data_IF_120570285393
#
_entry.id   IF_120570285393
#
_cell.length_a   1.000
_cell.length_b   1.000
_cell.length_c   1.000
_cell.angle_alpha   90.00
_cell.angle_beta   90.00
_cell.angle_gamma   90.00
#
_symmetry.space_group_name_H-M   'P 1'
#
loop_
_entity.id
_entity.type
_entity.pdbx_description
1 polymer ?
#
# COMPACT_ATOMS: atom_id res chain seq x y z
N UNK A 1 -9.09 -53.18 9.99
CA UNK A 1 -8.81 -53.50 11.42
C UNK A 1 -7.31 -53.63 11.59
N UNK A 2 -6.50 -52.89 12.29
CA UNK A 2 -7.36 -51.50 13.11
C UNK A 2 -5.87 -50.89 13.26
N UNK A 3 -6.30 -48.48 13.64
CA UNK A 3 -7.13 -48.61 14.82
C UNK A 3 -6.31 -48.26 15.81
N UNK A 4 -5.31 -46.99 15.98
CA UNK A 4 -5.61 -46.38 17.06
C UNK A 4 -5.30 -45.08 17.03
N UNK A 5 -5.78 -44.27 17.89
CA UNK A 5 -5.65 -42.57 17.30
C UNK A 5 -5.60 -42.04 18.68
N UNK A 6 -5.50 -40.78 18.72
CA UNK A 6 -5.70 -39.49 20.28
C UNK A 6 -3.94 -39.09 20.54
N UNK A 7 -4.08 -38.11 20.31
CA UNK A 7 -3.42 -37.09 21.50
C UNK A 7 -3.43 -35.70 20.80
N UNK A 8 -4.21 -34.91 21.17
CA UNK A 8 -4.81 -33.66 21.31
C UNK A 8 -3.63 -32.62 21.99
N UNK A 9 -2.95 -31.78 21.74
CA UNK A 9 -2.59 -30.53 22.46
C UNK A 9 -2.91 -29.16 21.83
N UNK A 10 -3.58 -28.66 22.81
CA UNK A 10 -4.05 -27.18 21.93
C UNK A 10 -2.76 -26.00 22.44
N UNK A 11 -1.82 -24.92 21.80
CA UNK A 11 -1.12 -23.93 22.12
C UNK A 11 -1.27 -23.07 21.98
N UNK A 12 -2.22 -21.91 22.00
CA UNK A 12 -2.68 -21.01 21.38
C UNK A 12 -1.54 -20.31 21.68
N UNK A 13 -0.91 -19.21 20.93
CA UNK A 13 0.76 -18.42 21.06
C UNK A 13 0.06 -17.12 21.20
N UNK A 14 -0.17 -16.54 22.95
CA UNK A 14 -0.49 -15.48 22.41
C UNK A 14 0.62 -14.29 22.62
N UNK A 15 0.59 -13.01 21.57
CA UNK A 15 0.79 -12.24 20.98
C UNK A 15 1.66 -11.62 22.39
N UNK A 16 3.04 -11.43 22.84
CA UNK A 16 3.44 -10.68 24.26
C UNK A 16 3.56 -9.06 23.64
N UNK A 17 3.39 -8.15 24.42
CA UNK A 17 3.38 -7.19 24.58
C UNK A 17 4.63 -6.68 24.28
N UNK A 18 4.98 -5.97 23.38
CA UNK A 18 6.35 -5.45 23.15
C UNK A 18 5.74 -3.75 24.10
N UNK A 19 6.48 -3.36 25.70
CA UNK A 19 6.60 -2.71 25.89
C UNK A 19 7.43 -1.51 26.10
N UNK A 20 6.95 -0.18 24.97
CA UNK A 20 7.87 0.62 24.43
C UNK A 20 8.02 1.61 25.74
N UNK A 21 9.36 1.30 25.92
CA UNK A 21 9.92 2.12 27.41
C UNK A 21 9.50 3.57 27.58
N UNK A 22 8.62 4.26 28.18
CA UNK A 22 8.78 5.71 28.77
C UNK A 22 9.79 6.05 30.00
N UNK A 23 10.48 6.42 29.84
CA UNK A 23 11.25 7.33 30.73
C UNK A 23 10.47 7.77 32.06
N UNK A 24 10.57 7.30 32.94
CA UNK A 24 10.13 7.63 34.29
C UNK A 24 11.14 9.29 34.80
N UNK A 25 10.49 10.61 34.48
CA UNK A 25 10.73 11.66 35.43
C UNK A 25 9.77 11.79 37.27
N UNK A 26 10.41 11.88 37.62
CA UNK A 26 9.85 12.16 39.30
C UNK A 26 9.07 13.16 39.64
N UNK A 27 7.65 12.58 39.98
CA UNK A 27 7.34 13.67 40.30
C UNK A 27 5.36 13.65 40.21
N UNK A 28 4.41 12.64 39.69
CA UNK A 28 3.10 12.39 39.47
C UNK A 28 2.37 11.16 40.28
N UNK A 29 1.85 11.15 41.22
CA UNK A 29 0.91 10.20 41.83
C UNK A 29 0.25 9.01 40.80
N UNK A 30 0.32 7.89 40.79
CA UNK A 30 -0.52 6.99 39.90
C UNK A 30 -2.38 7.40 40.28
N UNK A 31 -2.88 7.83 39.80
CA UNK A 31 -4.64 8.33 39.72
C UNK A 31 -5.56 7.61 38.39
N UNK A 32 -6.10 6.21 38.39
CA UNK A 32 -6.69 6.14 37.41
C UNK A 32 -7.16 6.95 36.40
N UNK A 33 -6.91 6.37 35.36
CA UNK A 33 -7.42 7.53 33.92
C UNK A 33 -9.00 6.67 33.73
N UNK A 34 -9.95 7.73 33.76
CA UNK A 34 -11.18 6.93 33.12
C UNK A 34 -11.03 7.65 31.25
N UNK A 35 -10.89 7.03 30.58
CA UNK A 35 -11.30 7.34 29.29
C UNK A 35 -12.74 8.11 28.99
N UNK A 36 -12.30 9.06 28.70
CA UNK A 36 -13.99 10.54 28.57
C UNK A 36 -14.14 10.18 26.85
N UNK A 37 -15.18 9.78 26.35
CA UNK A 37 -14.96 9.99 25.23
C UNK A 37 -15.84 11.16 24.72
N UNK A 38 -15.16 11.42 23.44
CA UNK A 38 -15.72 12.84 22.65
C UNK A 38 -15.81 14.31 23.34
N UNK A 39 -14.65 15.03 23.07
CA UNK A 39 -14.67 16.83 23.27
C UNK A 39 -14.07 17.43 22.13
N UNK A 40 -14.54 18.07 21.18
CA UNK A 40 -14.30 18.08 19.99
C UNK A 40 -13.21 19.19 20.19
N UNK A 41 -12.05 18.92 19.31
CA UNK A 41 -10.96 19.94 19.19
C UNK A 41 -11.14 21.13 18.49
N UNK A 42 -10.98 22.20 18.54
CA UNK A 42 -11.33 23.76 17.98
C UNK A 42 -9.63 24.56 17.69
N UNK A 43 -9.64 24.85 16.60
CA UNK A 43 -8.29 25.72 16.42
C UNK A 43 -8.35 27.20 16.03
N UNK A 44 -7.77 27.40 17.14
CA UNK A 44 -7.18 29.31 17.27
C UNK A 44 -6.46 29.88 17.28
N UNK A 45 -5.32 30.34 15.82
CA UNK A 45 -4.22 30.83 15.97
C UNK A 45 -3.15 29.94 16.70
N UNK A 46 -2.79 28.71 16.06
CA UNK A 46 -1.47 28.27 15.77
C UNK A 46 -1.19 27.19 16.71
N UNK A 47 -2.19 27.09 18.05
CA UNK A 47 -1.60 25.99 18.81
C UNK A 47 -2.59 25.43 19.79
N UNK A 48 -2.53 23.83 19.32
CA UNK A 48 -3.44 23.04 19.52
C UNK A 48 -3.64 23.10 21.52
N UNK A 49 -4.80 23.34 21.82
CA UNK A 49 -5.48 23.36 23.33
C UNK A 49 -6.25 22.33 24.16
N UNK A 50 -6.25 21.85 24.96
CA UNK A 50 -6.98 20.73 25.34
C UNK A 50 -7.93 21.12 26.94
N UNK A 51 -9.18 21.27 26.56
CA UNK A 51 -9.68 21.31 27.45
C UNK A 51 -9.88 20.51 28.38
N UNK A 52 -9.54 20.49 29.81
CA UNK A 52 -9.76 19.48 30.82
C UNK A 52 -10.50 20.02 31.90
N UNK A 53 -11.98 19.57 32.01
CA UNK A 53 -12.66 20.01 33.14
C UNK A 53 -12.65 19.48 34.10
N UNK A 54 -11.73 19.88 34.77
CA UNK A 54 -12.00 19.06 36.29
C UNK A 54 -12.84 19.74 37.06
N UNK A 55 -13.96 19.03 37.64
CA UNK A 55 -14.97 19.33 38.60
C UNK A 55 -14.49 18.56 40.19
N UNK A 56 -14.16 20.21 40.96
CA UNK A 56 -13.76 20.11 42.58
C UNK A 56 -13.08 20.98 42.85
N UNK A 57 -13.93 21.99 44.03
CA UNK A 57 -13.28 22.49 44.92
C UNK A 57 -11.87 22.58 45.36
N UNK A 58 -11.77 23.84 45.30
CA UNK A 58 -10.95 24.38 46.70
C UNK A 58 -9.18 25.03 46.10
N UNK A 59 -9.19 26.04 46.10
CA UNK A 59 -8.20 27.25 46.93
C UNK A 59 -6.89 27.29 45.90
N UNK A 60 -6.58 28.17 45.32
CA UNK A 60 -5.55 29.75 45.44
C UNK A 60 -3.91 28.78 45.49
N UNK A 61 -3.14 28.84 44.99
CA UNK A 61 -2.50 30.38 43.28
C UNK A 61 -1.15 30.20 42.75
N UNK A 62 -0.83 30.43 41.97
CA UNK A 62 -0.29 32.17 41.93
C UNK A 62 -0.45 32.67 40.33
N UNK A 63 -0.55 34.39 40.69
CA UNK A 63 -0.66 35.36 39.59
C UNK A 63 0.13 34.86 39.01
N UNK A 64 0.32 35.84 37.61
CA UNK A 64 0.56 37.32 37.45
C UNK A 64 -0.43 37.82 36.75
N UNK A 65 -0.57 39.21 37.01
CA UNK A 65 -1.54 39.97 36.51
C UNK A 65 -1.07 41.32 35.33
N UNK A 66 -1.70 41.33 34.57
CA UNK A 66 -2.05 42.51 33.50
C UNK A 66 -3.50 42.80 33.89
N UNK A 67 -4.10 44.10 34.60
CA UNK A 67 -4.97 44.49 35.21
C UNK A 67 -5.80 45.23 34.48
N UNK A 68 -7.14 45.24 33.43
CA UNK A 68 -7.77 46.42 33.42
C UNK A 68 -9.05 46.78 34.19
N UNK A 69 -9.42 47.79 34.59
CA UNK A 69 -10.00 48.00 35.82
C UNK A 69 -11.74 48.06 35.40
N UNK A 70 -12.76 47.50 36.32
CA UNK A 70 -13.90 48.35 35.84
C UNK A 70 -14.08 47.87 37.49
N UNK A 71 -14.35 48.58 38.38
CA UNK A 71 -15.01 49.29 39.02
C UNK A 71 -16.48 48.39 39.55
N UNK A 72 -17.02 47.61 39.74
CA UNK A 72 -18.19 46.84 40.73
C UNK A 72 -18.99 48.13 41.55
N UNK A 73 -20.00 48.62 41.24
CA UNK A 73 -20.92 49.29 42.40
C UNK A 73 -21.13 48.35 43.31
N UNK A 74 -21.36 48.88 44.55
CA UNK A 74 -21.43 47.90 45.70
C UNK A 74 -22.67 47.48 45.95
N UNK A 75 -23.32 46.13 46.72
CA UNK A 75 -24.54 45.55 46.68
C UNK A 75 -25.74 46.63 47.51
N UNK A 76 -26.43 46.93 47.29
CA UNK A 76 -27.55 47.67 47.71
C UNK A 76 -28.62 46.84 47.44
N UNK A 77 -29.29 46.18 48.54
CA UNK A 77 -30.49 46.62 48.98
C UNK A 77 -31.84 46.07 48.40
N UNK A 78 -32.63 45.20 48.39
CA UNK A 78 -33.56 44.62 48.04
C UNK A 78 -34.94 45.74 47.91
N UNK A 79 -35.68 45.92 46.69
CA UNK A 79 -36.63 46.76 46.57
C UNK A 79 -37.13 45.87 45.82
N UNK A 80 -38.45 45.40 45.93
CA UNK A 80 -39.76 45.03 44.82
C UNK A 80 -39.75 45.75 44.56
N UNK A 81 -39.72 45.90 43.04
CA UNK A 81 -40.75 46.41 42.40
C UNK A 81 -41.00 45.32 41.22
N UNK A 82 -42.46 45.92 41.16
CA UNK A 82 -43.26 44.64 40.18
C UNK A 82 -43.18 44.71 38.28
N UNK A 83 -43.68 43.39 38.48
CA UNK A 83 -43.89 43.32 36.55
C UNK A 83 -44.03 44.72 36.05
N UNK A 84 -43.18 45.06 34.63
CA UNK A 84 -42.97 45.50 33.64
C UNK A 84 -43.49 44.55 32.86
N UNK A 85 -44.07 43.77 31.97
CA UNK A 85 -44.04 42.55 31.55
C UNK A 85 -44.81 43.47 29.87
N UNK A 86 -43.24 44.08 29.22
CA UNK A 86 -43.93 44.63 27.55
C UNK A 86 -43.40 43.39 26.50
N UNK A 87 -43.82 42.89 25.90
CA UNK A 87 -43.40 42.10 24.75
C UNK A 87 -43.24 42.67 23.85
N UNK A 88 -41.54 42.78 23.73
CA UNK A 88 -40.47 42.93 22.48
C UNK A 88 -40.65 42.06 21.06
N UNK A 89 -41.55 42.47 20.28
CA UNK A 89 -41.56 42.35 19.11
C UNK A 89 -40.30 41.57 18.27
N UNK A 90 -40.27 40.61 18.03
CA UNK A 90 -39.52 39.36 17.37
C UNK A 90 -39.53 39.83 15.43
N UNK A 91 -38.96 40.68 15.21
CA UNK A 91 -38.88 40.94 13.53
C UNK A 91 -38.00 39.70 13.02
N UNK A 92 -38.47 39.03 12.76
CA UNK A 92 -38.16 37.74 11.52
C UNK A 92 -37.42 38.49 10.36
N UNK A 93 -36.52 38.99 10.10
CA UNK A 93 -36.38 39.46 8.93
C UNK A 93 -35.61 38.26 8.00
N UNK A 94 -36.54 37.90 6.89
CA UNK A 94 -36.07 36.88 5.69
C UNK A 94 -34.90 37.17 5.13
N UNK A 95 -33.87 36.32 5.17
CA UNK A 95 -32.61 37.16 4.28
C UNK A 95 -32.73 36.77 3.22
N UNK A 96 -33.32 37.80 1.99
CA UNK A 96 -32.91 37.21 0.50
C UNK A 96 -31.40 37.16 -0.10
N UNK A 97 -30.94 36.46 -0.17
CA UNK A 97 -29.64 36.19 -0.59
C UNK A 97 -29.73 36.16 -2.36
N UNK A 98 -28.93 37.45 -2.49
CA UNK A 98 -28.51 37.62 -4.29
C UNK A 98 -27.91 36.54 -5.19
N UNK A 99 -28.45 36.36 -6.25
CA UNK A 99 -27.98 35.27 -7.23
C UNK A 99 -26.89 34.48 -6.94
N UNK A 100 -25.89 35.56 -7.25
CA UNK A 100 -24.40 34.98 -6.96
C UNK A 100 -23.95 34.35 -5.61
N UNK A 101 -24.73 34.89 -4.29
CA UNK A 101 -24.46 34.14 -3.29
C UNK A 101 -25.57 32.71 -3.00
N UNK A 102 -26.49 32.85 -3.56
CA UNK A 102 -27.31 31.25 -3.98
C UNK A 102 -26.39 30.29 -4.62
N UNK A 103 -25.84 30.79 -5.43
CA UNK A 103 -24.55 29.94 -6.21
C UNK A 103 -23.36 29.15 -5.62
N UNK A 104 -23.14 30.24 -4.29
CA UNK A 104 -22.03 29.99 -3.85
C UNK A 104 -22.46 28.98 -2.50
N UNK A 105 -23.44 29.05 -2.51
CA UNK A 105 -23.81 28.38 -1.25
C UNK A 105 -24.39 26.97 -1.86
N UNK A 106 -25.01 27.01 -3.13
CA UNK A 106 -24.77 25.96 -3.69
C UNK A 106 -23.60 24.73 -3.70
N UNK A 107 -22.90 25.44 -4.13
CA UNK A 107 -21.30 24.86 -4.31
C UNK A 107 -20.89 24.26 -2.68
N UNK A 108 -20.45 25.42 -1.93
CA UNK A 108 -19.97 25.28 -0.42
C UNK A 108 -21.02 24.01 0.06
N UNK A 109 -22.23 23.98 -0.17
CA UNK A 109 -23.08 22.64 0.06
C UNK A 109 -22.70 21.17 -0.71
N UNK A 110 -22.74 21.39 -1.50
CA UNK A 110 -22.74 20.14 -2.53
C UNK A 110 -20.97 19.60 -2.11
N UNK A 111 -19.95 20.59 -2.09
CA UNK A 111 -18.61 20.19 -1.40
C UNK A 111 -18.37 19.77 0.25
N UNK A 112 -19.20 20.36 0.67
CA UNK A 112 -19.44 19.94 2.27
C UNK A 112 -20.26 18.37 1.90
N UNK A 113 -21.43 18.12 1.30
CA UNK A 113 -21.95 16.98 1.10
C UNK A 113 -20.77 15.86 0.32
N UNK A 114 -20.06 16.14 -0.63
CA UNK A 114 -19.17 15.23 -0.69
C UNK A 114 -18.19 15.09 0.17
N UNK A 115 -17.66 15.90 0.94
CA UNK A 115 -16.77 15.81 1.73
C UNK A 115 -17.64 15.01 3.06
N UNK A 116 -18.28 15.26 3.95
CA UNK A 116 -19.68 14.25 4.68
C UNK A 116 -19.96 13.02 4.23
N UNK A 117 -20.23 13.00 2.57
CA UNK A 117 -20.40 11.55 1.91
C UNK A 117 -18.72 10.69 2.19
N UNK A 118 -17.71 11.20 1.77
CA UNK A 118 -16.53 10.66 2.10
C UNK A 118 -16.38 9.94 3.27
N UNK A 119 -16.38 11.07 4.32
CA UNK A 119 -16.02 10.86 5.84
C UNK A 119 -16.96 10.19 6.17
N UNK A 120 -18.39 9.80 5.88
CA UNK A 120 -19.13 8.99 6.69
C UNK A 120 -19.19 7.57 6.03
N UNK A 121 -18.98 7.57 4.77
CA UNK A 121 -18.25 6.31 3.78
C UNK A 121 -17.07 5.84 4.22
N UNK A 122 -16.38 6.54 4.74
CA UNK A 122 -14.70 5.86 5.63
C UNK A 122 -15.12 5.54 6.71
N UNK A 123 -15.93 6.45 7.83
CA UNK A 123 -16.49 5.86 8.92
C UNK A 123 -16.85 4.28 9.16
N UNK A 124 -18.10 4.15 7.66
CA UNK A 124 -18.87 3.09 8.06
C UNK A 124 -18.08 1.74 7.12
N UNK A 125 -17.26 1.85 6.90
CA UNK A 125 -15.83 0.91 7.05
C UNK A 125 -15.14 0.64 8.11
N UNK A 126 -14.78 1.40 9.29
CA UNK A 126 -14.24 1.70 10.29
C UNK A 126 -15.58 0.59 11.22
N UNK A 127 -16.81 0.68 11.34
CA UNK A 127 -17.75 0.39 12.59
C UNK A 127 -17.72 -1.35 11.68
N UNK A 128 -16.90 -2.05 12.39
CA UNK A 128 -16.48 -3.26 12.60
C UNK A 128 -17.47 -4.25 12.41
N UNK A 129 -17.36 -5.35 11.82
CA UNK A 129 -17.90 -6.30 11.21
C UNK A 129 -16.72 -7.15 12.41
N UNK A 130 -17.76 -7.82 13.60
CA UNK A 130 -17.31 -8.95 14.09
C UNK A 130 -15.85 -9.33 14.04
N UNK A 131 -15.09 -9.33 14.34
CA UNK A 131 -13.52 -10.06 13.90
C UNK A 131 -13.24 -11.52 14.27
N UNK A 132 -14.24 -11.99 15.00
CA UNK A 132 -14.36 -12.93 15.55
C UNK A 132 -14.32 -14.24 13.89
N UNK A 133 -15.05 -13.93 13.23
CA UNK A 133 -15.37 -14.79 11.97
C UNK A 133 -14.18 -14.55 11.28
N UNK A 134 -12.97 -15.17 10.89
CA UNK A 134 -12.14 -14.77 9.72
C UNK A 134 -12.47 -14.66 8.12
N UNK A 135 -13.71 -15.86 8.05
CA UNK A 135 -13.89 -16.20 6.97
C UNK A 135 -14.61 -14.66 6.18
N UNK A 136 -15.45 -13.95 6.84
CA UNK A 136 -16.00 -12.64 6.92
C UNK A 136 -14.92 -11.20 6.42
N UNK A 137 -13.78 -11.13 7.33
CA UNK A 137 -12.47 -10.63 7.28
C UNK A 137 -12.12 -10.81 6.08
N UNK A 138 -11.52 -11.86 6.33
CA UNK A 138 -11.42 -12.14 4.72
C UNK A 138 -11.31 -11.70 3.44
N UNK A 139 -12.68 -12.15 3.52
CA UNK A 139 -13.47 -11.87 2.17
C UNK A 139 -13.46 -10.36 1.94
N UNK A 140 -13.78 -9.77 3.11
CA UNK A 140 -13.88 -7.91 2.92
C UNK A 140 -12.47 -7.65 2.31
N UNK A 141 -11.22 -8.13 3.09
CA UNK A 141 -9.24 -8.00 2.77
C UNK A 141 -9.63 -8.08 1.50
N UNK A 142 -9.70 -8.84 0.90
CA UNK A 142 -9.76 -9.98 -0.44
C UNK A 142 -10.19 -9.25 -1.35
N UNK A 143 -11.36 -8.59 -1.02
CA UNK A 143 -12.29 -7.93 -2.47
C UNK A 143 -11.35 -6.40 -1.76
N UNK A 144 -11.59 -5.77 -0.79
CA UNK A 144 -10.23 -4.23 -0.91
C UNK A 144 -8.85 -4.23 -1.53
N UNK A 145 -8.13 -5.73 -1.87
CA UNK A 145 -6.77 -5.38 -2.02
C UNK A 145 -6.99 -5.69 -3.47
N UNK A 146 -7.84 -7.06 -4.16
CA UNK A 146 -8.50 -6.42 -5.67
C UNK A 146 -9.01 -5.40 -5.84
N UNK A 147 -9.68 -4.27 -5.71
CA UNK A 147 -10.13 -3.26 -5.56
C UNK A 147 -8.94 -2.41 -5.93
N UNK A 148 -7.86 -2.07 -4.63
CA UNK A 148 -6.55 -1.61 -4.58
C UNK A 148 -5.74 -2.52 -6.22
N UNK A 149 -5.91 -3.41 -6.86
CA UNK A 149 -4.82 -4.04 -7.91
C UNK A 149 -5.97 -3.44 -9.23
N UNK A 150 -6.99 -2.99 -9.10
CA UNK A 150 -7.59 -2.70 -9.97
C UNK A 150 -7.22 -1.46 -10.50
N UNK A 151 -7.24 -0.58 -9.27
CA UNK A 151 -6.84 1.17 -9.27
C UNK A 151 -5.14 1.22 -9.32
N UNK A 152 -4.31 0.65 -9.06
CA UNK A 152 -2.97 0.87 -9.57
C UNK A 152 -2.91 0.40 -10.61
N UNK A 153 -3.58 -0.77 -11.30
CA UNK A 153 -3.85 -1.22 -12.91
C UNK A 153 -4.53 0.34 -13.95
N UNK A 154 -4.97 0.82 -13.45
CA UNK A 154 -5.84 2.16 -13.96
C UNK A 154 -5.00 3.69 -14.00
N UNK A 155 -4.09 3.33 -12.79
CA UNK A 155 -3.25 4.29 -12.75
C UNK A 155 -1.74 4.08 -13.16
N UNK A 156 -1.60 3.31 -13.50
CA UNK A 156 -0.20 2.37 -14.50
C UNK A 156 -0.23 3.50 -15.85
N UNK A 157 0.92 3.73 -15.90
CA UNK A 157 1.27 4.63 -17.17
C UNK A 157 2.35 3.45 -18.07
N UNK A 158 1.81 2.69 -18.50
CA UNK A 158 2.90 1.81 -19.59
C UNK A 158 4.06 2.61 -20.31
N UNK A 159 3.89 4.19 -20.41
CA UNK A 159 4.95 4.86 -21.34
C UNK A 159 5.74 5.68 -19.99
N UNK A 160 6.08 5.26 -18.85
CA UNK A 160 6.26 6.33 -17.95
C UNK A 160 7.42 5.46 -17.16
N UNK A 161 8.98 5.65 -17.88
CA UNK A 161 9.88 5.28 -17.56
C UNK A 161 10.34 4.95 -16.16
N UNK A 162 10.52 3.88 -15.38
CA UNK A 162 11.42 3.77 -13.97
C UNK A 162 12.78 4.61 -13.87
N UNK A 163 12.95 5.61 -12.75
CA UNK A 163 14.25 5.97 -12.73
C UNK A 163 15.54 4.97 -12.82
N UNK A 164 16.64 5.52 -13.86
CA UNK A 164 17.70 4.93 -14.97
C UNK A 164 19.21 5.73 -13.56
N UNK A 165 20.14 4.82 -13.60
CA UNK A 165 21.25 5.00 -12.67
C UNK A 165 22.04 4.93 -13.52
N UNK A 166 23.12 5.84 -13.13
CA UNK A 166 24.74 5.56 -13.25
C UNK A 166 25.40 4.40 -13.04
N UNK A 167 26.32 3.69 -13.11
CA UNK A 167 27.16 2.35 -12.68
C UNK A 167 28.42 3.05 -11.79
N UNK A 168 28.19 4.27 -11.19
CA UNK A 168 29.05 4.55 -9.99
C UNK A 168 27.90 4.34 -8.86
N UNK A 169 26.84 3.75 -8.97
CA UNK A 169 25.75 3.97 -8.06
C UNK A 169 25.24 2.53 -7.90
N UNK A 170 25.78 1.50 -8.66
CA UNK A 170 25.39 -0.30 -8.49
C UNK A 170 25.90 -0.26 -7.17
N UNK A 171 24.98 -1.48 -6.10
CA UNK A 171 24.85 -1.69 -5.16
C UNK A 171 25.98 -2.51 -5.16
N UNK A 172 27.06 -3.10 -4.46
CA UNK A 172 27.90 -4.18 -4.42
C UNK A 172 28.34 -4.42 -3.43
N UNK A 173 27.45 -5.37 -2.20
CA UNK A 173 27.63 -6.81 -3.10
C UNK A 173 25.63 -6.72 -3.70
N UNK A 174 25.46 -7.15 -4.51
CA UNK A 174 23.79 -6.78 -4.57
C UNK A 174 23.56 -8.03 -4.23
N UNK A 175 22.00 -7.67 -2.94
CA UNK A 175 21.14 -8.53 -2.28
C UNK A 175 20.95 -9.73 -2.96
N UNK A 176 20.80 -10.91 -2.19
CA UNK A 176 20.43 -12.12 -2.54
C UNK A 176 18.30 -12.16 -1.93
N UNK A 177 17.98 -12.43 -2.74
CA UNK A 177 16.47 -12.82 -2.54
C UNK A 177 15.50 -13.76 -3.28
N UNK A 178 15.00 -14.81 -2.49
CA UNK A 178 14.36 -15.79 -2.92
C UNK A 178 13.78 -16.31 -1.71
N UNK A 179 12.57 -17.01 -1.97
CA UNK A 179 11.58 -17.65 -1.22
C UNK A 179 12.79 -19.03 -0.47
N UNK A 180 13.83 -19.14 -0.78
CA UNK A 180 14.81 -20.60 0.00
C UNK A 180 15.83 -19.81 0.21
N UNK A 181 16.84 -19.91 0.55
CA UNK A 181 18.30 -19.68 1.17
C UNK A 181 19.37 -19.81 -0.07
N UNK A 182 20.26 -19.20 0.04
CA UNK A 182 21.25 -19.22 -1.23
C UNK A 182 22.00 -20.62 -1.47
N UNK A 183 21.99 -21.19 -0.30
CA UNK A 183 22.50 -22.48 -0.93
C UNK A 183 21.39 -23.77 -1.61
N UNK A 184 20.26 -23.07 -1.96
CA UNK A 184 19.25 -23.88 -2.18
C UNK A 184 18.86 -23.18 -3.31
N UNK A 185 20.10 -22.76 -3.95
CA UNK A 185 19.79 -22.15 -5.52
C UNK A 185 19.65 -22.91 -6.63
N UNK A 186 18.48 -23.26 -7.40
CA UNK A 186 18.57 -23.97 -8.32
C UNK A 186 20.17 -24.35 -9.49
N UNK A 187 20.44 -25.34 -9.93
CA UNK A 187 21.62 -25.58 -10.98
C UNK A 187 20.50 -25.94 -11.99
N UNK A 188 20.70 -25.25 -13.19
CA UNK A 188 19.80 -25.26 -14.58
C UNK A 188 20.89 -25.46 -15.41
N UNK A 189 20.92 -26.96 -15.93
CA UNK A 189 21.34 -27.63 -17.19
C UNK A 189 21.59 -26.83 -18.46
N UNK A 190 22.51 -26.31 -18.86
CA UNK A 190 22.28 -25.43 -20.24
C UNK A 190 22.28 -26.08 -21.50
N UNK A 191 22.78 -27.48 -21.63
CA UNK A 191 22.57 -28.01 -22.74
C UNK A 191 21.41 -28.60 -23.18
N UNK A 192 20.47 -29.11 -22.29
CA UNK A 192 19.12 -29.00 -22.82
C UNK A 192 17.90 -27.91 -22.33
N UNK A 193 18.54 -26.55 -21.92
CA UNK A 193 17.90 -25.83 -21.37
C UNK A 193 16.93 -25.24 -22.79
N UNK A 194 15.69 -25.31 -22.81
CA UNK A 194 14.94 -24.66 -23.82
C UNK A 194 13.59 -23.91 -23.01
N UNK A 195 13.57 -22.91 -23.46
CA UNK A 195 12.52 -22.00 -22.93
C UNK A 195 11.13 -22.28 -23.63
N UNK A 196 10.19 -22.78 -23.10
CA UNK A 196 9.08 -23.14 -23.50
C UNK A 196 7.99 -22.12 -23.63
N UNK A 197 7.22 -21.61 -24.89
CA UNK A 197 6.12 -20.73 -25.31
C UNK A 197 5.01 -21.31 -25.41
N UNK A 198 3.73 -21.07 -24.45
CA UNK A 198 2.64 -21.36 -24.61
C UNK A 198 1.26 -20.39 -24.64
N UNK A 199 0.10 -20.88 -24.37
CA UNK A 199 -1.01 -20.17 -24.71
C UNK A 199 -1.43 -19.43 -25.90
N UNK A 200 -1.87 -17.99 -25.73
CA UNK A 200 -2.26 -17.18 -26.63
C UNK A 200 -0.82 -16.51 -27.50
N UNK A 201 -0.39 -17.35 -28.75
CA UNK A 201 0.40 -17.32 -29.02
C UNK A 201 1.01 -17.81 -30.36
N UNK A 202 1.58 -17.07 -31.41
CA UNK A 202 1.73 -18.19 -32.48
C UNK A 202 2.51 -18.80 -32.94
N UNK A 203 4.00 -18.24 -32.48
CA UNK A 203 4.82 -19.59 -32.91
C UNK A 203 5.05 -19.58 -31.17
N UNK A 204 5.32 -21.05 -31.00
CA UNK A 204 5.03 -21.79 -29.93
C UNK A 204 6.29 -22.60 -29.76
N UNK A 205 7.40 -22.89 -30.77
CA UNK A 205 8.13 -23.59 -30.67
C UNK A 205 9.55 -23.01 -29.91
N UNK A 206 10.14 -24.33 -28.96
CA UNK A 206 11.27 -24.02 -27.91
C UNK A 206 11.89 -22.91 -28.55
N UNK A 207 12.70 -21.76 -27.32
CA UNK A 207 13.74 -21.23 -27.79
C UNK A 207 15.11 -21.10 -26.94
N UNK A 208 16.03 -21.42 -27.50
CA UNK A 208 17.39 -21.26 -26.87
C UNK A 208 17.94 -20.36 -26.53
N UNK A 209 18.70 -20.26 -25.85
CA UNK A 209 19.70 -19.02 -25.08
C UNK A 209 20.28 -18.11 -26.18
N UNK A 210 20.95 -19.12 -27.26
CA UNK A 210 21.31 -18.62 -28.47
C UNK A 210 20.45 -17.79 -28.56
N UNK A 211 19.29 -18.11 -29.24
CA UNK A 211 18.10 -17.32 -30.33
C UNK A 211 17.96 -16.61 -29.61
N UNK A 212 17.69 -16.14 -28.19
CA UNK A 212 17.02 -15.22 -27.61
C UNK A 212 18.58 -14.08 -27.49
N UNK A 213 19.47 -14.50 -27.40
CA UNK A 213 20.61 -13.48 -27.66
C UNK A 213 20.99 -13.04 -29.02
N UNK A 214 20.11 -13.86 -30.00
CA UNK A 214 20.54 -13.12 -31.33
C UNK A 214 18.93 -11.66 -31.27
N UNK A 215 18.36 -11.89 -30.85
CA UNK A 215 17.20 -10.49 -30.68
C UNK A 215 18.32 -9.28 -30.08
N UNK A 216 17.18 -7.73 -30.26
CA UNK A 216 17.59 -7.00 -29.86
C UNK A 216 17.81 -6.40 -28.63
N UNK A 217 19.27 -6.68 -27.95
CA UNK A 217 19.83 -6.67 -26.39
C UNK A 217 19.49 -5.24 -25.90
N UNK A 218 19.15 -4.82 -24.78
CA UNK A 218 18.93 -3.83 -24.15
C UNK A 218 19.67 -3.93 -22.67
N UNK A 219 20.09 -3.10 -22.15
CA UNK A 219 20.87 -2.47 -21.08
C UNK A 219 20.40 -1.58 -19.96
N UNK A 220 19.88 -2.00 -18.95
CA UNK A 220 18.91 -0.83 -18.23
C UNK A 220 19.80 -1.11 -16.77
N UNK A 221 19.93 0.30 -16.16
CA UNK A 221 20.59 0.59 -14.75
C UNK A 221 19.15 0.92 -14.14
N UNK A 222 18.82 -0.15 -13.05
CA UNK A 222 17.10 0.48 -12.91
C UNK A 222 17.59 0.03 -11.23
N UNK A 223 16.78 0.66 -10.43
CA UNK A 223 16.64 -0.07 -8.96
C UNK A 223 15.25 -1.28 -8.49
N UNK A 224 15.55 -2.57 -7.92
CA UNK A 224 14.96 -2.92 -7.13
C UNK A 224 14.45 -2.90 -6.34
N UNK A 225 13.10 -3.03 -5.74
CA UNK A 225 12.55 -2.69 -4.42
C UNK A 225 12.04 -3.69 -4.21
N UNK A 226 13.03 -4.59 -2.70
CA UNK A 226 12.11 -5.50 -2.36
C UNK A 226 10.74 -5.34 -1.29
N UNK A 227 9.22 -6.57 -1.14
CA UNK A 227 9.11 -6.36 -0.16
C UNK A 227 9.33 -6.22 1.03
N UNK A 228 10.17 -6.57 1.39
CA UNK A 228 11.02 -6.95 2.62
C UNK A 228 11.92 -5.26 3.41
N UNK A 229 11.59 -4.31 2.70
CA UNK A 229 11.53 -2.95 3.00
C UNK A 229 13.55 -2.75 2.73
N UNK A 230 14.22 -3.40 1.82
CA UNK A 230 15.18 -2.84 1.15
C UNK A 230 15.18 -2.48 -0.60
N UNK A 231 15.92 -2.16 -0.88
CA UNK A 231 16.10 -1.50 -2.21
C UNK A 231 17.82 -2.23 -2.95
N UNK A 232 17.70 -2.21 -4.21
CA UNK A 232 18.99 -1.94 -4.73
C UNK A 232 19.38 -1.87 -5.68
N UNK A 233 20.45 -1.19 -6.51
CA UNK A 233 20.25 -0.79 -7.88
C UNK A 233 21.50 -1.91 -8.44
N UNK A 234 21.06 -2.30 -9.64
CA UNK A 234 21.77 -3.78 -10.66
C UNK A 234 21.49 -3.20 -11.78
N UNK A 235 22.41 -3.38 -12.66
CA UNK A 235 22.43 -3.44 -13.95
C UNK A 235 22.23 -5.16 -14.31
N UNK A 236 21.11 -4.40 -16.00
CA UNK A 236 20.65 -5.83 -15.63
C UNK A 236 20.42 -5.79 -17.36
N UNK A 237 21.01 -6.82 -18.77
CA UNK A 237 21.43 -6.97 -19.74
C UNK A 237 20.41 -7.76 -20.37
N UNK A 238 19.49 -7.63 -21.41
CA UNK A 238 18.73 -9.11 -21.94
C UNK A 238 17.60 -8.01 -23.14
N UNK A 239 16.67 -8.85 -23.74
CA UNK A 239 15.60 -8.71 -24.53
C UNK A 239 14.44 -7.98 -23.91
N UNK A 240 14.35 -6.83 -24.28
CA UNK A 240 12.77 -5.80 -24.39
C UNK A 240 11.43 -7.33 -24.14
N UNK A 241 11.14 -7.49 -23.13
CA UNK A 241 9.63 -7.97 -23.27
C UNK A 241 8.70 -8.16 -24.70
N UNK A 242 8.91 -6.78 -24.61
CA UNK A 242 7.80 -7.01 -25.53
C UNK A 242 8.77 -6.90 -27.11
N UNK A 243 9.48 -6.90 -27.53
CA UNK A 243 9.97 -7.31 -28.25
C UNK A 243 9.85 -8.53 -28.66
N UNK A 244 10.38 -9.78 -27.87
CA UNK A 244 10.17 -11.03 -27.61
C UNK A 244 9.08 -11.64 -27.54
N UNK A 245 7.42 -10.89 -27.12
CA UNK A 245 6.26 -11.03 -27.37
C UNK A 245 5.65 -11.14 -29.26
N UNK A 246 6.37 -9.69 -29.24
CA UNK A 246 6.08 -9.42 -30.97
C UNK A 246 6.34 -10.17 -31.74
N UNK A 247 7.91 -10.75 -31.36
CA UNK A 247 8.68 -11.85 -32.39
C UNK A 247 7.78 -13.06 -32.92
N UNK A 248 7.33 -13.66 -30.79
CA UNK A 248 7.09 -14.87 -31.56
C UNK A 248 5.76 -14.78 -31.65
N UNK A 249 4.58 -13.19 -31.86
CA UNK A 249 2.94 -13.25 -32.56
C UNK A 249 2.43 -14.02 -31.36
N UNK A 250 3.00 -13.21 -29.64
CA UNK A 250 1.86 -13.40 -28.93
C UNK A 250 0.61 -12.36 -29.42
N UNK A 251 -0.45 -12.28 -28.62
CA UNK A 251 -1.33 -11.64 -28.46
C UNK A 251 -1.87 -10.53 -27.45
N UNK A 252 -0.80 -9.52 -27.80
CA UNK A 252 -0.83 -8.54 -27.35
C UNK A 252 -1.73 -7.47 -26.91
N UNK A 253 -2.87 -7.77 -27.02
CA UNK A 253 -4.15 -7.77 -26.90
C UNK A 253 -5.07 -8.53 -25.40
N UNK A 254 -4.60 -9.52 -25.18
CA UNK A 254 -5.00 -10.33 -23.99
C UNK A 254 -4.23 -10.07 -23.00
N UNK A 255 -4.88 -10.43 -21.74
CA UNK A 255 -4.81 -9.50 -20.19
C UNK A 255 -3.51 -10.08 -19.90
N UNK A 256 -2.98 -11.06 -20.07
CA UNK A 256 -1.73 -11.72 -18.95
C UNK A 256 -0.66 -12.08 -20.05
N UNK A 257 0.66 -11.92 -19.23
CA UNK A 257 1.69 -12.97 -19.55
C UNK A 257 2.28 -13.46 -18.35
N UNK A 258 2.60 -15.25 -18.06
CA UNK A 258 2.53 -15.49 -16.91
C UNK A 258 3.71 -16.65 -17.46
N UNK A 259 4.58 -16.77 -16.33
CA UNK A 259 6.02 -17.46 -16.09
C UNK A 259 6.02 -18.84 -15.20
N UNK A 260 6.76 -19.50 -15.14
CA UNK A 260 7.22 -20.89 -14.92
C UNK A 260 8.36 -21.05 -14.71
N UNK A 261 8.75 -21.37 -13.23
CA UNK A 261 10.07 -21.11 -12.87
C UNK A 261 10.52 -22.98 -12.96
N UNK A 262 11.79 -23.00 -13.00
CA UNK A 262 12.95 -24.54 -12.50
C UNK A 262 12.34 -24.66 -11.03
N UNK A 263 12.31 -23.94 -9.83
CA UNK A 263 12.46 -23.96 -8.54
C UNK A 263 11.09 -23.88 -7.94
N UNK A 264 10.03 -24.08 -9.14
CA UNK A 264 8.40 -24.24 -8.89
C UNK A 264 8.18 -23.01 -8.53
N UNK A 265 8.80 -21.55 -9.23
CA UNK A 265 8.35 -20.59 -8.74
C UNK A 265 7.18 -19.96 -9.96
N UNK A 266 6.08 -19.28 -9.82
CA UNK A 266 5.28 -19.33 -10.82
C UNK A 266 4.87 -17.53 -10.50
N UNK A 267 4.56 -16.93 -11.15
CA UNK A 267 4.32 -15.57 -11.32
C UNK A 267 3.52 -15.08 -12.87
N UNK A 268 3.21 -14.03 -12.72
CA UNK A 268 2.40 -12.75 -14.11
C UNK A 268 2.10 -11.94 -13.85
N UNK A 269 1.80 -10.92 -14.80
CA UNK A 269 2.04 -9.52 -15.30
C UNK A 269 0.92 -9.18 -15.84
N UNK A 270 0.37 -8.04 -15.88
CA UNK A 270 -0.63 -7.34 -16.52
C UNK A 270 -0.23 -7.51 -17.79
N UNK A 271 -0.71 -7.32 -19.14
CA UNK A 271 -0.14 -7.04 -20.60
C UNK A 271 0.41 -5.67 -20.76
N UNK A 272 0.50 -4.48 -20.42
CA UNK A 272 0.97 -3.75 -20.01
C UNK A 272 1.78 -3.47 -19.28
N UNK A 273 2.38 -4.02 -18.17
CA UNK A 273 3.24 -4.36 -17.47
C UNK A 273 4.27 -4.70 -18.27
N UNK A 274 4.26 -5.82 -19.21
CA UNK A 274 4.72 -7.01 -19.69
C UNK A 274 5.20 -6.12 -20.83
N UNK A 275 4.13 -5.50 -21.67
CA UNK A 275 4.64 -4.34 -23.08
C UNK A 275 5.62 -3.19 -22.62
N UNK A 276 5.88 -2.97 -21.26
CA UNK A 276 6.41 -1.60 -20.83
C UNK A 276 7.98 -1.77 -21.20
N UNK A 277 8.61 -0.53 -21.70
CA UNK A 277 9.82 -0.23 -22.36
C UNK A 277 11.26 -0.82 -21.59
N UNK A 278 11.04 -0.98 -20.45
CA UNK A 278 12.11 -1.52 -19.40
C UNK A 278 11.78 -2.87 -19.34
N UNK A 279 11.16 -3.54 -19.37
CA UNK A 279 10.53 -4.87 -18.84
C UNK A 279 11.37 -5.47 -19.81
N UNK A 280 12.58 -6.41 -18.88
CA UNK A 280 13.96 -7.11 -19.62
C UNK A 280 13.22 -8.54 -19.77
N UNK A 281 13.16 -9.54 -20.53
CA UNK A 281 13.90 -11.22 -20.29
C UNK A 281 15.45 -10.94 -20.50
N UNK A 282 16.21 -10.41 -18.98
CA UNK A 282 17.74 -10.47 -18.55
C UNK A 282 18.09 -11.99 -18.72
N UNK A 283 19.42 -11.56 -18.74
CA UNK A 283 20.29 -13.08 -19.39
C UNK A 283 21.63 -12.90 -19.01
N UNK A 284 21.93 -11.35 -18.61
CA UNK A 284 22.89 -10.60 -18.31
C UNK A 284 22.85 -10.00 -16.68
N UNK A 285 23.76 -9.86 -15.70
CA UNK A 285 23.81 -8.97 -14.92
C UNK A 285 25.01 -8.65 -14.95
N UNK A 286 25.25 -7.00 -14.78
CA UNK A 286 26.73 -6.09 -14.74
C UNK A 286 26.95 -6.39 -16.37
N UNK A 287 28.18 -6.87 -16.95
CA UNK A 287 28.65 -7.03 -18.03
C UNK A 287 28.93 -8.83 -18.45
N UNK A 288 28.53 -9.58 -17.30
CA UNK A 288 28.38 -11.22 -17.27
C UNK A 288 27.33 -11.98 -17.18
N UNK A 289 26.80 -13.15 -18.04
CA UNK A 289 26.28 -13.91 -18.01
C UNK A 289 25.56 -13.78 -16.26
N UNK A 290 24.06 -14.05 -16.30
CA UNK A 290 23.40 -13.86 -14.92
C UNK A 290 24.25 -14.91 -14.08
N UNK A 291 24.73 -14.61 -12.63
CA UNK A 291 24.91 -15.90 -11.47
C UNK A 291 23.78 -16.47 -11.41
N UNK A 292 23.63 -17.80 -10.79
CA UNK A 292 23.31 -18.78 -10.78
C UNK A 292 22.03 -18.12 -9.58
N UNK A 293 22.36 -17.71 -8.47
CA UNK A 293 21.91 -16.74 -7.38
C UNK A 293 20.73 -15.69 -7.80
N UNK A 294 21.04 -15.27 -9.35
CA UNK A 294 20.42 -13.79 -9.62
C UNK A 294 19.40 -14.50 -10.93
N UNK A 295 19.37 -15.71 -11.24
CA UNK A 295 18.07 -16.39 -11.72
C UNK A 295 18.70 -16.78 -12.66
N UNK A 296 19.81 -17.38 -13.24
CA UNK A 296 20.24 -18.16 -14.81
C UNK A 296 19.62 -19.08 -14.88
N UNK A 297 19.65 -19.42 -16.35
CA UNK A 297 19.96 -18.59 -17.56
C UNK A 297 19.08 -17.38 -17.86
N UNK A 298 18.15 -17.23 -17.28
CA UNK A 298 16.77 -16.34 -18.04
C UNK A 298 16.41 -15.93 -16.53
N UNK A 299 16.16 -14.36 -16.59
CA UNK A 299 14.74 -14.05 -15.74
C UNK A 299 14.35 -12.99 -16.07
N UNK A 300 13.13 -12.51 -15.72
CA UNK A 300 12.03 -11.26 -16.15
C UNK A 300 12.87 -10.09 -14.90
N UNK A 301 12.87 -9.28 -15.16
CA UNK A 301 12.96 -7.82 -14.97
C UNK A 301 11.93 -6.81 -14.69
N UNK A 302 11.41 -6.28 -13.69
CA UNK A 302 9.91 -5.49 -14.18
C UNK A 302 10.60 -4.18 -13.36
N UNK A 303 11.11 -3.19 -13.73
CA UNK A 303 11.52 -1.76 -12.51
C UNK A 303 10.35 -1.02 -12.26
N UNK A 304 8.76 -1.29 -12.38
CA UNK A 304 7.98 -0.90 -12.34
C UNK A 304 7.25 -1.93 -11.28
N UNK A 305 8.28 -2.85 -10.71
CA UNK A 305 6.90 -4.00 -9.67
C UNK A 305 8.07 -4.22 -9.02
N UNK A 306 7.41 -4.59 -7.66
CA UNK A 306 8.10 -4.89 -6.63
C UNK A 306 9.11 -6.19 -6.71
N UNK A 307 9.91 -6.33 -5.88
CA UNK A 307 11.39 -7.79 -6.17
C UNK A 307 10.42 -9.01 -6.61
N UNK A 308 8.83 -9.59 -5.89
CA UNK A 308 8.52 -10.85 -6.08
C UNK A 308 7.92 -10.93 -7.15
N UNK A 309 7.60 -9.79 -8.00
CA UNK A 309 6.84 -9.90 -9.66
C UNK A 309 8.58 -10.23 -10.59
N UNK A 310 9.34 -10.54 -9.84
CA UNK A 310 10.99 -10.40 -11.26
C UNK A 310 10.72 -12.02 -10.82
N UNK A 311 10.69 -13.30 -11.45
CA UNK A 311 10.76 -14.15 -11.65
C UNK A 311 11.91 -14.24 -12.01
N UNK A 312 12.63 -15.72 -11.49
CA UNK A 312 14.61 -15.94 -11.73
C UNK A 312 13.68 -17.37 -12.71
N UNK A 313 15.15 -18.04 -13.06
CA UNK A 313 14.97 -19.59 -14.00
C UNK A 313 13.91 -19.84 -14.66
N UNK A 314 13.44 -18.87 -15.28
CA UNK A 314 12.26 -19.17 -16.31
C UNK A 314 12.28 -20.07 -17.30
N UNK A 315 11.86 -21.12 -17.25
CA UNK A 315 11.07 -22.25 -18.11
C UNK A 315 10.06 -21.98 -19.74
N UNK A 316 9.22 -21.88 -19.02
CA UNK A 316 7.84 -21.70 -19.54
C UNK A 316 7.26 -19.68 -19.54
N UNK A 317 6.87 -19.01 -20.77
CA UNK A 317 6.57 -17.89 -20.65
C UNK A 317 4.92 -18.28 -21.39
N UNK A 318 3.64 -18.01 -21.09
CA UNK A 318 2.78 -18.01 -21.67
C UNK A 318 1.63 -16.71 -21.88
N UNK A 319 1.02 -16.83 -22.56
CA UNK A 319 -0.04 -15.40 -22.66
C UNK A 319 -1.68 -15.75 -22.38
N UNK A 320 -2.19 -15.27 -22.25
CA UNK A 320 -3.33 -15.95 -21.15
C UNK A 320 -4.53 -14.81 -20.98
N UNK A 321 -5.70 -14.91 -21.14
CA UNK A 321 -6.92 -13.98 -20.66
C UNK A 321 -7.54 -13.90 -19.74
N UNK A 322 -6.83 -15.24 -18.75
CA UNK A 322 -7.52 -15.29 -17.25
C UNK A 322 -6.70 -15.31 -16.30
N UNK A 323 -6.58 -14.92 -15.19
CA UNK A 323 -5.16 -13.92 -14.21
C UNK A 323 -4.64 -15.41 -13.99
N UNK A 324 -3.30 -15.89 -13.94
CA UNK A 324 -2.33 -16.88 -13.56
C UNK A 324 -2.21 -17.35 -12.68
N UNK A 325 -2.15 -15.72 -11.54
CA UNK A 325 -1.82 -16.47 -10.50
C UNK A 325 -0.63 -15.93 -9.82
N UNK A 326 -0.01 -16.48 -8.87
CA UNK A 326 1.34 -16.05 -8.73
C UNK A 326 1.70 -16.70 -7.16
N UNK A 327 3.05 -16.88 -7.37
CA UNK A 327 3.10 -17.71 -5.97
C UNK A 327 3.27 -17.21 -4.27
N UNK A 328 3.29 -15.62 -4.49
CA UNK A 328 3.23 -14.87 -3.29
C UNK A 328 1.67 -14.28 -2.84
N UNK A 329 0.97 -14.25 -4.54
CA UNK A 329 -0.39 -13.90 -4.20
C UNK A 329 -1.37 -14.52 -3.69
N UNK A 330 -0.82 -16.09 -4.21
CA UNK A 330 -1.69 -17.07 -3.27
C UNK A 330 -1.68 -17.49 -2.07
N UNK A 331 -0.40 -16.69 -1.59
CA UNK A 331 -0.46 -16.35 -0.20
C UNK A 331 -0.68 -15.23 0.39
N UNK A 332 -1.71 -14.38 -0.19
CA UNK A 332 -2.01 -13.04 0.41
C UNK A 332 -1.50 -12.08 -0.20
N UNK A 333 -0.75 -11.84 -0.88
CA UNK A 333 0.22 -10.71 -1.56
C UNK A 333 -0.60 -10.13 -2.46
N UNK A 334 -0.53 -8.66 -2.89
CA UNK A 334 -1.29 -8.05 -3.53
C UNK A 334 -0.80 -8.60 -5.31
N UNK A 335 -1.46 -8.35 -6.57
CA UNK A 335 -1.12 -8.99 -7.47
C UNK A 335 -0.41 -7.88 -8.22
N UNK A 336 -1.41 -6.57 -8.32
CA UNK A 336 -0.58 -5.72 -8.86
C UNK A 336 0.84 -5.39 -8.88
N UNK A 337 0.82 -5.17 -7.48
CA UNK A 337 2.48 -4.89 -6.49
C UNK A 337 3.08 -3.56 -7.36
N UNK A 338 2.60 -3.06 -7.66
CA UNK A 338 3.02 -1.77 -8.70
C UNK A 338 3.85 -0.61 -7.39
N UNK A 339 4.69 0.22 -8.21
CA UNK A 339 5.52 1.31 -7.42
C UNK A 339 5.57 2.42 -8.29
#
# INVERSE_FOLDING_TARGET
>A
MAGVDHGRAGGGVRAGYLETGAVSGPGCPAGRVRFCPLGAFWRDDGHWRVCCCSSGAGRAGAQYLVTHDYRRPPAERRRNCATMNEPRKRITQRIRLEPAQQSQLVDIQRRSFLRAGLTVGAMSMLTGCNLQDGDQVDKVLWAMSRWNDRVQAWLFNGQKLAPTYSKAQLTNPFPFNAFYPEYNVPEVELSDYRLTVSGLVRDKQPWTLDALRKLPQRTDITRLICIEGWSAIGQWGGVPLKTFLEYIGAHTTARFVGFKCADRYYSSLDMPTALHPQTLLALDFGEVALPPDYGYPLRVRVPTKLGFKNPKHIVEIFVSNENPGGYWEDQGYNWFSGI
#
